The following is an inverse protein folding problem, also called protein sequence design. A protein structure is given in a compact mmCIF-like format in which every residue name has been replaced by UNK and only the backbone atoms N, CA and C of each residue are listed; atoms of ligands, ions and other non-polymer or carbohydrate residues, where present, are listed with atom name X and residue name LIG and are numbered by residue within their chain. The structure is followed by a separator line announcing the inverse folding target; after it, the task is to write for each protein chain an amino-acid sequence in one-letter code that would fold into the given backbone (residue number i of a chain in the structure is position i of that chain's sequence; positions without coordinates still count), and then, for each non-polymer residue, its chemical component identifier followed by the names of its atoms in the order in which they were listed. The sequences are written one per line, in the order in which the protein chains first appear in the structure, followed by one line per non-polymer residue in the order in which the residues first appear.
data_IF_542314028552
#
_entry.id   IF_542314028552
#
_cell.length_a   1.000
_cell.length_b   1.000
_cell.length_c   1.000
_cell.angle_alpha   90.00
_cell.angle_beta   90.00
_cell.angle_gamma   90.00
#
_symmetry.space_group_name_H-M   'P 1'
#
loop_
_entity.id
_entity.type
_entity.pdbx_description
1 polymer ?
#
# COMPACT_ATOMS: atom_id res chain seq x y z
N UNK A 1 -19.10 8.90 -4.92
CA UNK A 1 -19.99 7.77 -4.54
C UNK A 1 -19.23 6.77 -4.40
N UNK A 2 -17.97 6.37 -5.41
CA UNK A 2 -17.38 4.67 -4.86
C UNK A 2 -16.38 5.12 -3.33
N UNK A 3 -15.95 6.26 -3.68
CA UNK A 3 -15.18 6.82 -2.02
C UNK A 3 -15.74 6.74 -0.71
N UNK A 4 -17.06 7.58 -1.27
CA UNK A 4 -17.65 7.06 0.29
C UNK A 4 -17.96 5.79 0.50
N UNK A 5 -18.23 5.01 0.00
CA UNK A 5 -18.90 3.49 0.10
C UNK A 5 -17.82 3.03 0.34
N UNK A 6 -16.34 3.11 -0.14
CA UNK A 6 -15.72 2.45 0.38
C UNK A 6 -14.95 2.70 2.27
N UNK A 7 -15.15 3.89 2.46
CA UNK A 7 -15.18 3.93 3.65
C UNK A 7 -15.68 3.99 4.12
N UNK A 8 -17.27 3.88 4.14
CA UNK A 8 -18.10 3.55 4.95
C UNK A 8 -18.04 2.09 5.42
N UNK A 9 -18.42 1.14 4.10
CA UNK A 9 -17.56 -0.11 4.50
C UNK A 9 -16.43 -0.65 5.33
N UNK A 10 -15.23 0.18 4.92
CA UNK A 10 -14.14 0.03 5.78
C UNK A 10 -14.75 0.24 7.63
N UNK A 11 -15.23 1.61 7.76
CA UNK A 11 -15.99 2.06 8.95
C UNK A 11 -16.42 1.00 9.66
N UNK A 12 -17.56 -0.03 8.64
CA UNK A 12 -18.56 -0.98 9.29
C UNK A 12 -17.71 -1.88 9.97
N UNK A 13 -16.79 -2.18 8.68
CA UNK A 13 -15.88 -3.54 9.43
C UNK A 13 -14.81 -3.31 10.54
N UNK A 14 -14.56 -2.15 10.96
CA UNK A 14 -13.59 -1.49 12.10
C UNK A 14 -15.03 -1.79 13.42
N UNK A 15 -16.21 -1.14 13.10
CA UNK A 15 -17.04 -1.01 14.46
C UNK A 15 -17.31 -3.18 14.50
N UNK A 16 -17.29 -3.73 13.54
CA UNK A 16 -17.72 -5.21 13.72
C UNK A 16 -16.54 -6.09 14.28
N UNK A 17 -15.36 -5.54 13.66
CA UNK A 17 -14.05 -6.03 14.67
C UNK A 17 -14.12 -5.79 16.40
N UNK A 18 -14.44 -4.69 16.73
CA UNK A 18 -14.65 -4.32 17.73
C UNK A 18 -15.22 -5.00 18.47
N UNK A 19 -16.77 -5.12 17.92
CA UNK A 19 -17.74 -5.65 18.52
C UNK A 19 -17.69 -7.40 18.89
N UNK A 20 -16.35 -7.74 18.55
CA UNK A 20 -16.13 -9.22 18.48
C UNK A 20 -15.14 -9.89 19.81
N UNK A 21 -15.73 -9.32 20.66
CA UNK A 21 -14.80 -9.66 21.96
C UNK A 21 -13.92 -10.66 22.46
N UNK A 22 -14.18 -12.04 20.92
CA UNK A 22 -13.38 -13.36 21.22
C UNK A 22 -12.15 -13.43 20.40
N UNK A 23 -12.44 -12.11 19.71
CA UNK A 23 -11.23 -11.58 18.98
C UNK A 23 -9.79 -10.32 19.19
N UNK A 24 -10.55 -10.27 20.52
CA UNK A 24 -9.57 -8.86 21.22
C UNK A 24 -9.98 -7.35 21.37
N UNK A 25 -11.33 -7.75 20.63
CA UNK A 25 -12.69 -6.91 20.48
C UNK A 25 -11.96 -5.16 20.76
N UNK A 26 -11.40 -4.10 21.54
CA UNK A 26 -11.32 -2.29 21.63
C UNK A 26 -9.57 -3.19 21.85
N UNK A 27 -9.14 -4.12 23.12
CA UNK A 27 -7.98 -4.27 23.34
C UNK A 27 -6.70 -4.60 22.43
N UNK A 28 -7.35 -5.66 21.10
CA UNK A 28 -6.89 -6.15 20.46
C UNK A 28 -6.38 -7.47 20.61
N UNK A 29 -5.33 -8.01 19.50
CA UNK A 29 -5.13 -9.57 20.02
C UNK A 29 -3.12 -9.58 20.28
N UNK A 30 -2.89 -10.18 21.40
CA UNK A 30 -1.68 -10.40 20.90
C UNK A 30 -1.27 -11.70 19.89
N UNK A 31 -0.54 -11.57 19.11
CA UNK A 31 -0.13 -12.94 18.14
C UNK A 31 1.36 -13.63 18.93
N UNK A 32 0.87 -14.49 19.98
CA UNK A 32 2.63 -15.09 21.10
C UNK A 32 3.21 -15.95 20.18
N UNK A 33 2.68 -16.22 18.88
CA UNK A 33 3.67 -17.01 18.09
C UNK A 33 3.44 -16.72 16.11
N UNK A 34 4.33 -16.64 16.07
CA UNK A 34 4.32 -15.80 14.38
C UNK A 34 3.78 -17.00 13.56
N UNK A 35 3.08 -17.28 12.60
CA UNK A 35 2.12 -17.97 11.89
C UNK A 35 3.10 -18.70 11.57
N UNK A 36 3.16 -20.00 11.92
CA UNK A 36 4.24 -21.24 11.51
C UNK A 36 3.48 -21.90 10.31
N UNK A 37 3.98 -21.29 9.03
CA UNK A 37 3.56 -22.25 7.01
C UNK A 37 4.09 -23.68 7.75
N UNK A 38 3.39 -24.69 7.08
CA UNK A 38 4.41 -25.53 6.96
C UNK A 38 5.30 -25.91 6.16
N UNK A 39 6.48 -26.15 6.80
CA UNK A 39 8.26 -26.03 5.88
C UNK A 39 8.71 -24.89 5.87
N UNK A 40 8.06 -24.03 6.64
CA UNK A 40 9.12 -22.85 6.81
C UNK A 40 8.64 -22.42 8.39
N UNK A 41 9.81 -22.02 9.21
CA UNK A 41 10.11 -21.57 10.35
C UNK A 41 9.53 -19.81 10.28
N UNK A 42 8.50 -19.50 10.35
CA UNK A 42 8.27 -17.98 10.19
C UNK A 42 9.13 -17.22 11.51
N UNK A 43 9.06 -17.87 12.84
CA UNK A 43 9.84 -17.79 14.17
C UNK A 43 11.45 -16.82 13.86
N UNK A 44 12.16 -17.43 12.81
CA UNK A 44 13.40 -17.06 12.57
C UNK A 44 13.69 -15.45 12.14
N UNK A 45 13.90 -14.66 12.40
CA UNK A 45 13.89 -13.47 11.96
C UNK A 45 14.58 -13.50 10.46
N UNK A 46 15.39 -14.11 9.81
CA UNK A 46 16.02 -14.47 8.72
C UNK A 46 15.29 -15.21 7.67
N UNK A 47 14.61 -15.85 8.36
CA UNK A 47 13.52 -16.79 7.36
C UNK A 47 12.24 -15.55 7.13
N UNK A 48 11.78 -14.80 7.98
CA UNK A 48 10.61 -14.03 7.92
C UNK A 48 11.08 -12.76 6.73
N UNK A 49 12.63 -12.42 6.87
CA UNK A 49 13.00 -11.54 5.50
C UNK A 49 12.72 -12.12 4.51
N UNK A 50 13.77 -13.45 4.15
CA UNK A 50 13.12 -13.96 2.95
C UNK A 50 11.51 -14.11 2.31
N UNK A 51 11.04 -14.78 3.53
CA UNK A 51 9.70 -15.00 2.82
C UNK A 51 8.94 -13.19 2.60
N UNK A 52 9.55 -12.16 3.37
CA UNK A 52 8.82 -10.94 3.09
C UNK A 52 9.05 -10.37 1.61
N UNK A 53 11.03 -10.80 1.12
CA UNK A 53 11.43 -10.29 0.38
C UNK A 53 11.00 -10.96 -0.71
N UNK A 54 10.93 -11.76 -1.21
CA UNK A 54 10.30 -12.99 -2.37
C UNK A 54 8.69 -12.59 -2.62
N UNK A 55 7.89 -12.56 -1.40
CA UNK A 55 6.89 -12.07 -1.53
C UNK A 55 6.24 -10.67 -2.46
N UNK A 56 7.22 -9.63 -1.88
CA UNK A 56 7.26 -8.49 -2.11
C UNK A 56 8.05 -8.46 -3.97
N UNK A 57 8.86 -9.28 -4.36
CA UNK A 57 9.69 -9.38 -5.69
C UNK A 57 8.91 -10.14 -6.41
N UNK A 58 7.81 -11.11 -5.92
CA UNK A 58 7.12 -12.15 -6.53
C UNK A 58 5.49 -10.93 -7.23
N UNK A 59 5.15 -10.33 -6.03
CA UNK A 59 3.96 -8.69 -6.57
C UNK A 59 4.44 -7.96 -7.10
N UNK A 60 5.72 -7.34 -7.43
CA UNK A 60 5.95 -6.64 -8.18
C UNK A 60 6.33 -7.03 -9.71
N UNK A 61 6.58 -8.62 -9.60
CA UNK A 61 6.54 -9.07 -10.91
C UNK A 61 5.40 -9.23 -11.52
N UNK A 62 4.68 -10.12 -10.83
CA UNK A 62 3.23 -10.04 -11.29
C UNK A 62 2.99 -8.59 -12.02
N UNK A 63 2.73 -7.94 -11.03
CA UNK A 63 2.21 -6.28 -11.15
C UNK A 63 2.95 -5.63 -12.68
N UNK A 64 4.03 -5.94 -12.40
CA UNK A 64 5.25 -5.52 -13.80
C UNK A 64 4.38 -5.94 -14.80
N UNK A 65 4.60 -7.45 -15.21
CA UNK A 65 3.79 -8.39 -16.05
C UNK A 65 2.38 -8.00 -16.36
N UNK A 66 1.46 -7.44 -15.20
CA UNK A 66 0.14 -7.39 -15.41
C UNK A 66 -0.11 -6.09 -16.43
N UNK A 67 0.74 -4.43 -16.04
CA UNK A 67 0.85 -3.47 -16.31
C UNK A 67 1.73 -3.52 -17.90
N UNK A 68 2.43 -4.21 -18.22
CA UNK A 68 2.90 -4.47 -19.40
C UNK A 68 2.20 -5.26 -20.54
N UNK A 69 1.07 -5.84 -20.29
CA UNK A 69 0.13 -6.41 -20.44
C UNK A 69 -1.33 -5.91 -21.67
N UNK A 70 -1.75 -6.08 -22.41
CA UNK A 70 -2.95 -5.61 -22.89
C UNK A 70 -4.05 -5.09 -21.80
N UNK A 71 -3.68 -5.64 -20.97
CA UNK A 71 -5.15 -5.34 -19.58
C UNK A 71 -4.25 -4.16 -19.16
N UNK A 72 -3.02 -3.40 -18.79
CA UNK A 72 -2.37 -2.46 -18.28
C UNK A 72 -2.82 -1.26 -19.60
N UNK A 73 -2.79 -1.54 -20.87
CA UNK A 73 -3.00 -1.12 -22.25
C UNK A 73 -4.01 -0.64 -22.11
N UNK A 74 -5.28 -1.13 -21.50
CA UNK A 74 -6.69 -1.20 -21.18
C UNK A 74 -6.77 0.10 -20.48
N UNK A 75 -6.34 -0.11 -19.15
CA UNK A 75 -6.25 0.51 -17.91
C UNK A 75 -5.57 1.95 -18.35
N UNK A 76 -4.84 2.05 -19.12
CA UNK A 76 -4.15 3.10 -19.29
C UNK A 76 -5.08 4.07 -19.82
N UNK A 77 -5.84 3.52 -20.90
CA UNK A 77 -6.25 4.31 -21.82
C UNK A 77 -7.90 4.66 -20.91
N UNK A 78 -8.22 3.80 -20.04
CA UNK A 78 -9.76 4.36 -19.19
C UNK A 78 -8.89 5.56 -18.27
N UNK A 79 -7.86 5.84 -18.07
CA UNK A 79 -7.04 7.00 -17.49
C UNK A 79 -7.57 8.26 -18.28
N UNK A 80 -7.20 7.73 -19.27
CA UNK A 80 -7.01 9.31 -20.80
C UNK A 80 -8.38 9.36 -21.37
N UNK A 81 -9.78 8.37 -21.59
CA UNK A 81 -11.01 8.67 -21.90
C UNK A 81 -11.87 7.75 -21.82
N UNK A 82 -12.09 7.19 -20.79
CA UNK A 82 -13.16 6.33 -20.24
C UNK A 82 -14.20 6.59 -21.40
N UNK A 83 -14.98 7.45 -21.77
CA UNK A 83 -15.95 7.12 -23.15
C UNK A 83 -15.52 6.90 -24.26
N UNK A 84 -14.35 6.90 -24.34
CA UNK A 84 -13.82 6.47 -26.21
C UNK A 84 -13.54 5.16 -25.65
N UNK A 85 -12.98 4.30 -24.75
CA UNK A 85 -13.07 2.62 -24.54
C UNK A 85 -14.18 2.49 -24.57
N UNK A 86 -15.21 2.77 -23.89
CA UNK A 86 -16.37 1.94 -24.11
C UNK A 86 -17.52 1.81 -25.09
N UNK A 87 -17.02 2.88 -26.04
CA UNK A 87 -17.21 3.34 -27.41
C UNK A 87 -16.53 2.27 -28.52
N UNK A 88 -15.67 1.47 -28.02
CA UNK A 88 -14.97 0.79 -28.75
C UNK A 88 -15.26 -1.24 -28.22
N UNK A 89 -16.18 -0.80 -27.23
CA UNK A 89 -16.71 -1.88 -26.97
C UNK A 89 -16.28 -2.72 -25.58
N UNK A 90 -14.97 -1.68 -24.88
CA UNK A 90 -14.38 -2.63 -23.32
C UNK A 90 -15.40 -2.29 -22.34
N UNK A 91 -15.30 -3.11 -21.96
CA UNK A 91 -15.89 -2.90 -20.39
C UNK A 91 -15.61 -2.63 -19.23
N UNK A 92 -15.06 -1.17 -19.27
CA UNK A 92 -14.15 -0.43 -18.32
C UNK A 92 -14.24 -0.55 -16.78
N UNK A 93 -15.70 -0.96 -16.36
CA UNK A 93 -15.58 -1.26 -14.81
C UNK A 93 -14.94 -2.72 -14.47
N UNK A 94 -15.13 -3.22 -15.36
CA UNK A 94 -14.47 -5.28 -15.30
C UNK A 94 -13.29 -4.97 -15.06
N UNK A 95 -12.36 -4.27 -16.22
CA UNK A 95 -10.94 -4.52 -15.84
C UNK A 95 -10.68 -3.27 -14.55
N UNK A 96 -11.60 -2.06 -14.48
CA UNK A 96 -11.12 -1.54 -12.99
C UNK A 96 -11.61 -2.53 -11.82
N UNK A 97 -12.48 -2.99 -11.74
CA UNK A 97 -12.70 -4.14 -10.67
C UNK A 97 -11.56 -5.36 -10.56
N UNK A 98 -10.94 -5.72 -11.50
CA UNK A 98 -10.17 -6.89 -11.50
C UNK A 98 -8.82 -6.11 -11.06
N UNK A 99 -8.40 -4.91 -11.38
CA UNK A 99 -7.58 -4.31 -10.72
C UNK A 99 -7.25 -3.94 -9.17
N UNK A 100 -8.62 -3.69 -8.92
CA UNK A 100 -9.41 -3.69 -7.48
C UNK A 100 -9.16 -4.66 -6.53
N UNK A 101 -9.67 -5.70 -7.07
CA UNK A 101 -9.71 -7.07 -6.65
C UNK A 101 -7.93 -7.50 -6.07
N UNK A 102 -6.93 -7.48 -7.12
CA UNK A 102 -5.49 -7.61 -7.20
C UNK A 102 -4.79 -7.08 -6.29
N UNK A 103 -4.86 -5.41 -6.17
CA UNK A 103 -4.80 -4.64 -5.39
C UNK A 103 -4.75 -4.74 -3.69
N UNK A 104 -6.15 -4.79 -3.69
CA UNK A 104 -6.62 -5.54 -2.37
C UNK A 104 -6.64 -6.84 -1.78
N UNK A 105 -6.53 -7.73 -3.11
CA UNK A 105 -5.06 -9.26 -2.46
C UNK A 105 -3.98 -8.99 -1.74
N UNK A 106 -3.07 -8.27 -2.65
CA UNK A 106 -2.14 -8.17 -2.32
C UNK A 106 -1.56 -7.13 -0.88
N UNK A 107 -2.85 -6.13 -0.59
CA UNK A 107 -2.85 -5.35 0.80
C UNK A 107 -2.96 -6.29 1.51
N UNK A 108 -3.85 -7.39 1.30
CA UNK A 108 -4.48 -8.03 2.52
C UNK A 108 -3.19 -9.16 2.90
N UNK A 109 -2.41 -9.97 2.05
CA UNK A 109 -1.10 -10.22 2.16
C UNK A 109 -0.59 -9.51 3.22
N UNK A 110 -0.02 -8.20 2.62
CA UNK A 110 0.61 -7.36 3.16
C UNK A 110 0.27 -7.15 4.60
N UNK A 111 -0.78 -7.08 5.12
CA UNK A 111 -1.55 -6.86 5.85
C UNK A 111 -1.01 -8.03 6.84
N UNK A 112 -1.61 -9.11 6.75
CA UNK A 112 -1.34 -9.95 6.77
C UNK A 112 0.08 -10.57 7.61
N UNK A 113 1.05 -9.87 6.48
CA UNK A 113 2.62 -9.82 7.09
C UNK A 113 3.11 -9.22 8.15
N UNK A 114 2.38 -7.85 8.36
CA UNK A 114 2.63 -6.60 8.98
C UNK A 114 2.02 -7.24 10.22
N UNK A 115 0.70 -7.71 10.61
CA UNK A 115 0.35 -8.32 11.64
C UNK A 115 1.19 -9.89 12.13
N UNK A 116 2.12 -10.38 11.78
CA UNK A 116 3.18 -11.54 12.05
C UNK A 116 4.24 -10.46 12.26
N UNK A 117 4.81 -9.45 11.48
CA UNK A 117 5.80 -8.56 12.11
C UNK A 117 5.60 -7.85 13.69
N UNK A 118 4.99 -7.25 13.53
CA UNK A 118 4.41 -6.52 15.08
C UNK A 118 3.73 -7.49 16.19
N UNK A 119 3.73 -8.38 15.78
CA UNK A 119 2.66 -9.73 16.87
C UNK A 119 1.61 -8.96 17.40
N UNK A 120 1.17 -7.97 16.91
CA UNK A 120 -0.47 -7.43 17.40
C UNK A 120 -0.69 -7.18 16.17
N UNK A 121 -2.16 -7.25 17.10
CA UNK A 121 -2.96 -7.00 15.84
C UNK A 121 -4.33 -6.16 16.91
N UNK A 122 -4.40 -4.78 16.48
CA UNK A 122 -5.39 -4.13 17.09
C UNK A 122 -6.59 -3.49 16.24
N UNK A 123 -7.88 -2.48 16.63
CA UNK A 123 -8.39 -1.88 15.49
C UNK A 123 -7.50 -1.12 15.53
N UNK A 124 -7.19 -0.47 16.02
CA UNK A 124 -6.13 1.09 15.13
C UNK A 124 -5.19 0.89 14.17
N UNK A 125 -5.30 -0.35 13.63
CA UNK A 125 -4.60 -0.34 12.08
C UNK A 125 -5.77 -0.81 11.36
N UNK A 126 -6.77 -0.91 11.50
CA UNK A 126 -7.94 -0.29 10.43
C UNK A 126 -8.26 0.99 10.24
N UNK A 127 -7.81 1.86 11.02
CA UNK A 127 -8.07 3.46 11.42
C UNK A 127 -7.86 4.12 9.89
N UNK A 128 -8.71 4.84 9.58
CA UNK A 128 -8.41 5.54 8.28
C UNK A 128 -6.86 6.10 7.66
N UNK A 129 -6.28 6.82 9.02
CA UNK A 129 -4.99 7.50 9.00
C UNK A 129 -3.93 6.76 8.33
N UNK A 130 -4.20 5.38 8.69
CA UNK A 130 -3.02 4.57 8.00
C UNK A 130 -3.16 4.01 6.84
N UNK A 131 -4.27 4.14 6.39
CA UNK A 131 -4.72 4.72 4.67
C UNK A 131 -3.65 6.03 3.99
N UNK A 132 -4.01 6.56 4.98
CA UNK A 132 -3.47 8.29 4.80
C UNK A 132 -2.05 8.05 4.31
N UNK A 133 -0.91 7.36 5.24
CA UNK A 133 -0.11 7.19 5.57
C UNK A 133 0.89 6.28 4.27
N UNK A 134 -0.05 5.36 3.63
CA UNK A 134 0.13 4.66 2.68
C UNK A 134 0.04 5.15 1.43
N UNK A 135 -0.61 6.36 1.22
CA UNK A 135 -0.49 6.97 0.63
C UNK A 135 0.49 8.21 0.10
N UNK A 136 0.84 8.64 1.54
CA UNK A 136 2.22 9.27 1.76
C UNK A 136 3.70 8.51 0.84
N UNK A 137 3.65 7.52 1.21
CA UNK A 137 4.97 6.81 1.03
C UNK A 137 4.63 6.42 -0.91
N UNK A 138 3.43 5.69 -1.47
CA UNK A 138 3.48 6.35 -3.03
C UNK A 138 3.59 7.66 -2.93
N UNK A 139 3.49 8.28 -2.66
CA UNK A 139 3.44 9.99 -3.30
C UNK A 139 4.80 10.70 -3.32
N UNK A 140 5.76 10.17 -1.95
CA UNK A 140 6.89 10.41 -1.77
C UNK A 140 7.92 9.29 -2.78
N UNK A 141 7.51 8.46 -3.26
CA UNK A 141 7.89 7.60 -3.99
C UNK A 141 8.00 7.75 -5.56
N UNK A 142 6.93 7.98 -5.94
CA UNK A 142 6.79 8.77 -7.21
C UNK A 142 5.45 8.30 -8.22
N UNK A 143 4.17 8.74 -8.34
CA UNK A 143 3.27 8.43 -8.96
C UNK A 143 3.58 7.80 -9.90
N UNK A 144 2.89 6.35 -10.38
CA UNK A 144 2.78 6.18 -11.64
C UNK A 144 4.29 5.20 -12.05
N UNK A 145 4.89 4.86 -11.19
CA UNK A 145 6.33 3.39 -10.96
C UNK A 145 5.77 2.40 -10.24
N UNK A 146 6.18 1.60 -10.73
CA UNK A 146 5.79 0.55 -9.75
C UNK A 146 7.45 0.37 -8.69
N UNK A 147 8.24 0.85 -8.96
CA UNK A 147 9.26 0.30 -7.96
C UNK A 147 9.34 2.02 -6.52
N UNK A 148 8.93 3.18 -7.47
CA UNK A 148 8.38 3.91 -6.69
C UNK A 148 8.31 3.74 -5.26
N UNK A 149 6.85 2.94 -4.93
CA UNK A 149 6.35 3.12 -3.70
C UNK A 149 7.63 2.21 -2.68
N UNK A 150 8.52 1.17 -3.27
CA UNK A 150 8.98 0.35 -2.56
C UNK A 150 10.30 1.74 -1.80
N UNK A 151 11.06 2.51 -2.91
CA UNK A 151 11.38 3.23 -2.16
C UNK A 151 10.84 4.94 -1.30
N UNK A 152 9.85 5.19 -1.86
CA UNK A 152 8.59 5.81 -0.76
C UNK A 152 8.49 5.22 0.69
N UNK A 153 8.44 4.37 0.98
CA UNK A 153 8.33 3.19 1.87
C UNK A 153 9.56 3.47 2.84
N UNK A 154 10.76 3.00 2.50
CA UNK A 154 12.03 3.00 3.07
C UNK A 154 12.15 4.14 3.26
N UNK A 155 11.88 5.50 2.30
CA UNK A 155 12.42 6.75 3.10
C UNK A 155 11.66 7.31 3.67
N UNK A 156 10.23 7.18 3.94
CA UNK A 156 9.29 7.29 4.90
C UNK A 156 9.73 6.50 6.42
N UNK A 157 10.13 5.14 6.19
CA UNK A 157 10.22 4.52 7.63
C UNK A 157 11.10 5.39 7.95
N UNK A 158 12.40 5.22 7.18
CA UNK A 158 13.86 5.80 7.51
C UNK A 158 13.36 7.20 8.33
N UNK A 159 12.46 8.23 7.80
CA UNK A 159 12.02 9.65 8.15
C UNK A 159 11.37 9.36 9.29
N UNK A 160 10.61 8.51 9.63
CA UNK A 160 9.63 8.03 10.44
C UNK A 160 10.66 7.92 12.41
N UNK A 161 11.54 6.74 12.06
CA UNK A 161 12.05 6.02 12.72
C UNK A 161 13.39 7.37 13.61
N UNK A 162 13.86 8.38 12.43
CA UNK A 162 14.40 9.11 13.05
C UNK A 162 13.84 10.30 13.63
N UNK A 163 12.77 10.71 13.27
CA UNK A 163 12.25 11.93 13.88
C UNK A 163 11.54 11.17 15.05
N UNK A 164 10.75 10.06 15.23
CA UNK A 164 10.52 9.71 16.47
C UNK A 164 11.48 9.54 17.72
N UNK A 165 12.68 9.38 17.19
CA UNK A 165 14.07 9.47 18.11
C UNK A 165 14.40 10.84 18.34
N UNK A 166 13.58 11.85 18.18
CA UNK A 166 14.17 13.56 18.26
C UNK A 166 12.99 13.56 19.17
N UNK A 167 11.57 13.53 18.43
CA UNK A 167 9.79 14.35 18.82
C UNK A 167 8.99 12.97 18.90
N UNK A 168 8.09 13.48 20.00
CA UNK A 168 6.77 12.22 20.14
C UNK A 168 5.83 12.33 19.12
N UNK A 169 5.47 13.77 18.69
CA UNK A 169 5.01 14.33 17.75
C UNK A 169 5.14 14.39 16.86
N UNK A 170 5.89 13.50 15.86
CA UNK A 170 6.57 13.23 14.57
C UNK A 170 5.70 13.38 13.40
N UNK A 171 4.33 13.35 13.66
CA UNK A 171 3.23 13.71 12.67
C UNK A 171 2.83 14.97 12.69
N UNK A 172 2.85 15.84 13.02
CA UNK A 172 2.91 17.26 13.32
C UNK A 172 4.19 17.81 11.98
N UNK A 173 5.27 17.07 12.29
CA UNK A 173 6.20 17.87 11.44
C UNK A 173 6.31 17.14 9.85
N UNK A 174 5.75 15.92 10.17
CA UNK A 174 5.72 14.81 8.60
C UNK A 174 4.94 15.82 7.74
N UNK A 175 4.07 16.42 8.26
CA UNK A 175 2.72 17.01 7.60
C UNK A 175 4.01 18.27 6.14
N UNK A 176 4.59 19.09 7.00
CA UNK A 176 5.06 20.01 6.67
C UNK A 176 6.43 19.31 5.37
N UNK A 177 6.86 18.61 5.56
CA UNK A 177 8.08 17.77 5.06
C UNK A 177 7.15 17.44 3.63
N UNK A 178 5.96 16.39 4.21
CA UNK A 178 5.38 16.05 2.80
C UNK A 178 4.76 17.16 1.66
N UNK A 179 4.57 18.22 2.29
CA UNK A 179 4.49 19.56 1.41
C UNK A 179 5.62 19.92 0.74
N UNK A 180 6.62 19.87 1.63
CA UNK A 180 7.77 20.12 0.61
C UNK A 180 8.10 19.02 -0.71
N UNK A 181 8.20 18.25 0.00
CA UNK A 181 8.55 16.82 -0.97
C UNK A 181 7.91 17.24 -2.13
N UNK A 182 6.33 16.99 -1.96
CA UNK A 182 5.09 17.10 -2.93
C UNK A 182 5.35 18.44 -3.85
N UNK A 183 5.63 19.71 -3.46
CA UNK A 183 5.98 20.65 -4.18
C UNK A 183 7.22 20.70 -4.78
N UNK A 184 8.16 20.27 -4.42
CA UNK A 184 9.86 20.53 -4.71
C UNK A 184 9.89 18.96 -5.70
N UNK A 185 9.83 18.10 -5.49
CA UNK A 185 9.84 16.72 -5.76
C UNK A 185 8.73 16.35 -6.87
N UNK A 186 8.14 17.03 -7.66
CA UNK A 186 7.02 16.88 -8.67
C UNK A 186 6.95 15.27 -9.20
N UNK A 187 8.36 14.64 -9.45
CA UNK A 187 8.08 13.11 -9.61
C UNK A 187 8.49 12.31 -8.89
N UNK A 188 8.48 12.45 -7.31
CA UNK A 188 9.17 12.06 -6.38
C UNK A 188 10.52 11.28 -6.38
N UNK A 189 10.80 10.54 -4.57
CA UNK A 189 12.37 9.99 -5.24
C UNK A 189 13.01 9.55 -6.07
N UNK A 190 12.10 8.71 -6.79
CA UNK A 190 12.54 7.96 -8.10
C UNK A 190 12.57 8.37 -9.67
N UNK A 191 12.22 9.58 -9.42
CA UNK A 191 12.30 10.78 -10.70
C UNK A 191 13.19 11.60 -10.88
N UNK A 192 13.90 11.97 -9.46
CA UNK A 192 14.85 12.35 -8.92
C UNK A 192 16.23 11.04 -9.17
N UNK A 193 16.61 9.86 -9.10
CA UNK A 193 17.08 9.15 -9.58
C UNK A 193 17.49 8.59 -10.67
N UNK A 194 16.22 8.62 -11.54
CA UNK A 194 15.94 7.48 -12.46
C UNK A 194 16.33 8.15 -13.57
N UNK A 195 16.86 9.81 -13.67
CA UNK A 195 17.08 10.25 -14.31
C UNK A 195 16.58 10.19 -15.95
N UNK A 196 15.37 10.52 -16.51
CA UNK A 196 14.99 10.34 -17.53
C UNK A 196 13.71 11.63 -17.78
N UNK A 197 14.11 12.17 -18.36
CA UNK A 197 14.04 12.97 -19.21
C UNK A 197 12.69 12.22 -19.92
N UNK A 198 11.98 12.04 -19.84
CA UNK A 198 10.60 11.34 -20.54
C UNK A 198 9.95 12.55 -21.07
N UNK A 199 10.31 13.74 -21.75
CA UNK A 199 9.17 14.52 -22.36
C UNK A 199 8.24 13.60 -23.16
N UNK A 200 6.86 14.24 -23.06
CA UNK A 200 5.60 13.46 -23.91
C UNK A 200 4.85 12.59 -22.59
N UNK A 201 3.43 13.47 -22.53
CA UNK A 201 2.21 13.26 -21.91
C UNK A 201 1.29 14.54 -21.27
#
# INVERSE_FOLDING_TARGET
YFIMITLAFAQMMFYFLISLPTYGGEDGLNVWSRSQVPGLDLSDSQSFYYVCTALLLLFWFISKRLVDSRFGGVLRGCKQNEKRLKALGYETIRYKLIAFVIAGAGAGVAGGLLANLTEFVGPGMMHWTKSGELIVMVLLGGIGTLVGPIFGSAALLLLEETLSGYTEHWMIVLGPILLFVVLFARRGIYGFLAGKDSKDG
#
